data_IF_491868392639
#
_entry.id   IF_491868392639
#
_cell.length_a   1.000
_cell.length_b   1.000
_cell.length_c   1.000
_cell.angle_alpha   90.00
_cell.angle_beta   90.00
_cell.angle_gamma   90.00
#
_symmetry.space_group_name_H-M   'P 1'
#
loop_
_entity.id
_entity.type
_entity.pdbx_description
1 polymer ?
#
# COMPACT_ATOMS: atom_id res chain seq x y z
N UNK A 1 -1.18 14.77 26.57
CA UNK A 1 -1.89 15.48 27.33
C UNK A 1 -2.04 14.29 28.75
N UNK A 2 -1.41 15.02 29.62
CA UNK A 2 -1.16 14.32 31.19
C UNK A 2 -2.30 13.75 31.63
N UNK A 3 -2.68 12.47 31.94
CA UNK A 3 -3.76 11.89 32.11
C UNK A 3 -4.31 12.30 33.57
N UNK A 4 -3.98 12.91 34.03
CA UNK A 4 -4.42 13.65 35.61
C UNK A 4 -5.28 14.92 34.49
N UNK A 5 -4.93 15.37 33.63
CA UNK A 5 -5.80 16.82 32.93
C UNK A 5 -6.80 15.74 32.07
N UNK A 6 -6.26 14.80 31.20
CA UNK A 6 -7.50 14.44 29.86
C UNK A 6 -8.54 13.64 31.16
N UNK A 7 -8.66 13.04 32.01
CA UNK A 7 -9.73 12.85 32.96
C UNK A 7 -10.61 14.24 33.21
N UNK A 8 -10.34 15.40 33.26
CA UNK A 8 -10.82 16.68 33.51
C UNK A 8 -11.29 17.56 32.19
N UNK A 9 -10.80 17.05 31.25
CA UNK A 9 -11.68 17.42 29.90
C UNK A 9 -12.46 16.35 28.98
N UNK A 10 -13.27 17.42 28.45
CA UNK A 10 -14.37 16.81 27.48
C UNK A 10 -13.23 16.56 25.99
N UNK A 11 -13.12 15.20 25.62
CA UNK A 11 -12.22 15.58 24.33
C UNK A 11 -13.58 15.67 23.45
N UNK A 12 -13.26 16.42 21.86
CA UNK A 12 -14.10 16.73 20.76
C UNK A 12 -13.06 16.25 20.26
N UNK A 13 -13.42 15.19 19.68
CA UNK A 13 -12.23 14.65 18.30
C UNK A 13 -12.87 15.80 16.69
N UNK A 14 -11.70 16.41 16.16
CA UNK A 14 -12.30 16.53 14.65
C UNK A 14 -11.61 16.11 13.90
N UNK A 15 -12.22 15.15 12.89
CA UNK A 15 -12.16 14.34 11.88
C UNK A 15 -11.65 15.14 10.83
N UNK A 16 -10.80 14.49 9.84
CA UNK A 16 -10.42 14.82 8.74
C UNK A 16 -11.36 15.31 7.32
N UNK A 17 -10.93 16.02 6.22
CA UNK A 17 -11.80 16.30 5.36
C UNK A 17 -12.02 15.14 4.43
N UNK A 18 -12.47 15.06 3.43
CA UNK A 18 -12.32 14.12 2.53
C UNK A 18 -12.22 14.78 1.14
N UNK A 19 -12.09 14.87 -0.14
CA UNK A 19 -11.24 15.71 -1.40
C UNK A 19 -12.58 16.34 -1.48
N UNK A 20 -13.79 15.66 -1.36
CA UNK A 20 -15.10 17.07 -1.91
C UNK A 20 -14.95 17.88 -0.86
N UNK A 21 -14.98 17.44 0.81
CA UNK A 21 -14.83 18.35 1.40
C UNK A 21 -14.18 19.18 1.03
N UNK A 22 -12.77 19.63 1.35
CA UNK A 22 -11.79 19.96 0.98
C UNK A 22 -12.06 20.79 -0.48
N UNK A 23 -12.54 20.26 -1.46
CA UNK A 23 -12.86 21.24 -2.25
C UNK A 23 -13.96 22.47 -2.00
N UNK A 24 -14.72 22.24 -1.02
CA UNK A 24 -15.64 22.73 -0.57
C UNK A 24 -15.48 23.95 -0.27
N UNK A 25 -14.29 23.56 0.85
CA UNK A 25 -13.53 24.55 1.69
C UNK A 25 -13.11 25.64 1.07
N UNK A 26 -12.18 25.24 0.23
CA UNK A 26 -11.09 25.77 -0.66
C UNK A 26 -11.94 27.06 -1.71
N UNK A 27 -13.11 26.69 -2.11
CA UNK A 27 -13.94 27.90 -2.99
C UNK A 27 -14.72 28.23 -1.71
N UNK A 28 -14.91 27.94 -0.79
CA UNK A 28 -16.07 28.42 0.18
C UNK A 28 -15.07 29.62 0.89
N UNK A 29 -13.52 29.23 1.50
CA UNK A 29 -13.16 29.90 2.59
C UNK A 29 -11.68 30.41 2.22
N UNK A 30 -11.16 29.55 1.87
CA UNK A 30 -9.51 29.48 1.34
C UNK A 30 -9.11 30.58 0.03
N UNK A 31 -9.66 30.02 -0.79
CA UNK A 31 -9.24 31.17 -2.06
C UNK A 31 -10.14 32.04 -1.76
N UNK A 32 -11.30 32.62 -1.60
CA UNK A 32 -11.14 34.08 -1.24
C UNK A 32 -10.20 34.74 0.25
N UNK A 33 -9.98 34.21 1.05
CA UNK A 33 -9.71 34.46 1.97
C UNK A 33 -8.21 34.83 1.72
N UNK A 34 -7.95 34.16 0.30
CA UNK A 34 -6.04 34.15 0.03
C UNK A 34 -6.19 34.97 -1.21
N UNK A 35 -7.21 35.80 -1.59
CA UNK A 35 -6.77 36.95 -2.68
C UNK A 35 -6.89 37.78 -2.36
N UNK A 36 -7.99 38.32 -0.88
CA UNK A 36 -7.89 39.53 0.36
C UNK A 36 -6.63 39.91 0.93
N UNK A 37 -6.25 38.95 1.07
CA UNK A 37 -4.59 38.97 2.11
C UNK A 37 -3.44 39.03 1.12
N UNK A 38 -3.84 38.93 -0.20
CA UNK A 38 -2.97 39.02 -1.21
C UNK A 38 -3.17 39.78 -2.53
N UNK A 39 -4.40 40.81 -1.93
CA UNK A 39 -4.50 41.92 -3.14
C UNK A 39 -4.92 41.76 -4.44
N UNK A 40 -5.46 40.53 -4.48
CA UNK A 40 -5.53 40.09 -6.17
C UNK A 40 -7.03 40.52 -6.52
N UNK A 41 -7.85 40.68 -7.53
CA UNK A 41 -8.74 41.46 -7.73
C UNK A 41 -9.33 39.56 -8.16
N UNK A 42 -10.99 39.41 -8.07
CA UNK A 42 -11.47 38.18 -8.71
C UNK A 42 -11.10 38.34 -10.19
N UNK A 43 -11.05 38.97 -11.12
CA UNK A 43 -11.06 39.39 -12.57
C UNK A 43 -9.91 38.67 -12.88
N UNK A 44 -9.13 38.56 -12.14
CA UNK A 44 -7.65 38.52 -12.37
C UNK A 44 -6.82 37.21 -12.18
N UNK A 45 -7.44 36.40 -11.67
CA UNK A 45 -7.66 34.78 -10.68
C UNK A 45 -8.66 34.09 -11.23
N UNK A 46 -8.51 32.73 -11.41
CA UNK A 46 -9.77 32.17 -11.48
C UNK A 46 -8.97 30.32 -11.29
N UNK A 47 -9.88 29.71 -10.59
CA UNK A 47 -9.47 28.44 -9.84
C UNK A 47 -10.73 27.46 -10.63
N UNK A 48 -10.35 26.91 -11.56
CA UNK A 48 -11.13 25.86 -11.96
C UNK A 48 -11.28 24.34 -10.70
N UNK A 49 -12.34 23.67 -10.47
CA UNK A 49 -12.47 22.99 -9.96
C UNK A 49 -11.35 21.32 -10.24
N UNK A 50 -11.24 21.40 -10.80
CA UNK A 50 -9.84 20.17 -11.65
C UNK A 50 -8.52 20.52 -11.29
N UNK A 51 -8.29 22.11 -11.28
CA UNK A 51 -7.15 22.81 -10.80
C UNK A 51 -6.90 22.77 -9.13
N UNK A 52 -8.07 22.70 -8.43
CA UNK A 52 -7.97 22.59 -6.93
C UNK A 52 -7.96 21.12 -6.38
N UNK A 53 -8.65 20.54 -7.42
CA UNK A 53 -8.51 18.96 -7.12
C UNK A 53 -6.93 18.31 -7.34
N UNK A 54 -6.45 19.21 -8.09
CA UNK A 54 -4.67 18.69 -8.77
C UNK A 54 -4.17 19.44 -7.79
N UNK A 55 -4.25 20.18 -6.91
CA UNK A 55 -3.26 20.85 -6.07
C UNK A 55 -3.48 20.14 -5.03
N UNK A 56 -4.88 19.37 -4.46
CA UNK A 56 -4.85 18.71 -3.24
C UNK A 56 -4.48 16.98 -3.43
N UNK A 57 -4.66 16.65 -4.67
CA UNK A 57 -3.74 15.12 -5.08
C UNK A 57 -2.61 15.13 -4.99
N UNK A 58 -2.06 16.47 -5.81
CA UNK A 58 -0.12 15.95 -5.69
C UNK A 58 0.68 17.20 -5.20
N UNK A 59 0.10 18.05 -3.95
CA UNK A 59 0.61 18.89 -3.80
C UNK A 59 0.40 18.86 -2.30
N UNK A 60 -0.54 18.28 -1.54
CA UNK A 60 -0.86 18.16 -0.28
C UNK A 60 -0.87 16.62 0.29
N UNK A 61 -0.44 16.09 1.50
CA UNK A 61 -0.79 15.05 1.89
C UNK A 61 -0.89 15.49 3.48
N UNK A 62 -2.27 15.93 4.11
CA UNK A 62 -2.75 16.20 4.87
C UNK A 62 -4.32 15.90 5.69
N UNK A 63 -4.49 15.33 6.21
CA UNK A 63 -5.96 15.31 6.81
C UNK A 63 -6.76 16.27 6.74
N UNK A 64 -5.90 17.90 7.23
CA UNK A 64 -6.69 19.08 7.33
C UNK A 64 -6.80 19.99 5.78
N UNK A 65 -6.24 21.24 5.91
CA UNK A 65 -6.14 22.13 4.42
C UNK A 65 -4.74 23.13 4.44
N UNK A 66 -4.29 22.69 5.58
CA UNK A 66 -3.10 23.87 6.00
C UNK A 66 -2.33 23.79 4.68
N UNK A 67 -1.68 22.88 4.10
CA UNK A 67 -0.51 22.44 3.20
C UNK A 67 -1.53 23.27 1.69
N UNK A 68 -3.02 23.00 1.61
CA UNK A 68 -3.89 23.30 0.80
C UNK A 68 -3.93 24.93 1.26
N UNK A 69 -4.11 25.57 1.90
CA UNK A 69 -3.99 26.83 1.94
C UNK A 69 -2.73 27.53 1.61
N UNK A 70 -1.74 27.06 2.50
CA UNK A 70 -0.21 27.50 2.21
C UNK A 70 0.17 27.20 0.13
N UNK A 71 -0.24 26.33 -0.45
CA UNK A 71 -0.32 26.25 -1.76
C UNK A 71 -1.44 27.28 -2.64
N UNK A 72 -2.82 27.13 -2.42
CA UNK A 72 -3.39 28.30 -3.14
C UNK A 72 -2.55 29.54 -2.69
N UNK A 73 -2.34 30.29 -1.51
CA UNK A 73 -1.65 31.26 -1.27
C UNK A 73 -0.22 31.26 -2.06
N UNK A 74 0.58 30.37 -2.48
CA UNK A 74 1.70 30.69 -2.55
C UNK A 74 1.14 30.99 -4.77
N UNK A 75 0.04 30.41 -4.79
CA UNK A 75 -0.05 30.75 -6.51
C UNK A 75 -0.60 32.28 -6.28
N UNK A 76 -1.56 32.58 -5.31
CA UNK A 76 -1.64 33.75 -5.22
C UNK A 76 -0.63 35.12 -5.78
N UNK A 77 0.45 34.65 -4.11
CA UNK A 77 1.54 35.70 -4.10
C UNK A 77 2.32 35.58 -5.75
N UNK A 78 2.78 34.43 -6.13
CA UNK A 78 3.04 34.08 -7.76
C UNK A 78 2.54 35.45 -8.89
N UNK A 79 1.01 34.93 -8.64
CA UNK A 79 0.42 36.21 -9.77
C UNK A 79 0.19 37.76 -9.11
N UNK A 80 0.18 38.13 -7.43
CA UNK A 80 0.41 39.18 -7.25
C UNK A 80 1.77 40.38 -7.67
N UNK A 81 2.61 39.45 -7.74
CA UNK A 81 4.30 39.32 -8.22
C UNK A 81 4.18 39.79 -9.84
N UNK A 82 3.52 39.02 -10.66
CA UNK A 82 3.32 38.87 -11.92
C UNK A 82 2.33 40.35 -12.26
N UNK A 83 1.60 40.70 -11.77
CA UNK A 83 0.53 42.12 -11.62
C UNK A 83 1.58 43.04 -11.28
N UNK A 84 2.25 42.79 -10.34
CA UNK A 84 3.72 44.24 -9.96
C UNK A 84 4.76 44.21 -11.22
N UNK A 85 4.75 43.00 -11.81
CA UNK A 85 5.65 43.59 -12.96
C UNK A 85 5.16 43.72 -14.29
N UNK A 86 3.71 44.65 -14.47
CA UNK A 86 2.95 44.57 -14.75
C UNK A 86 2.29 44.04 -16.43
N UNK A 87 2.48 42.29 -15.91
CA UNK A 87 1.46 41.15 -16.70
C UNK A 87 0.09 41.20 -15.94
N UNK A 88 -0.67 41.93 -16.94
CA UNK A 88 -2.37 42.29 -16.58
C UNK A 88 -3.06 40.89 -17.07
N UNK A 89 -2.72 39.72 -17.50
CA UNK A 89 -3.44 38.71 -17.68
C UNK A 89 -4.11 38.35 -16.81
N UNK A 90 -5.20 37.29 -16.89
CA UNK A 90 -5.61 36.94 -16.06
C UNK A 90 -4.89 35.69 -15.93
N UNK A 91 -5.23 34.86 -14.64
CA UNK A 91 -4.54 33.64 -14.47
C UNK A 91 -5.75 32.49 -14.47
N UNK A 92 -5.25 31.54 -15.07
CA UNK A 92 -6.05 30.38 -14.98
C UNK A 92 -5.48 29.04 -14.55
N UNK A 93 -5.76 28.57 -13.36
CA UNK A 93 -4.89 27.78 -12.68
C UNK A 93 -5.37 26.50 -13.04
N UNK A 94 -4.74 26.00 -13.91
CA UNK A 94 -4.41 24.93 -14.95
C UNK A 94 -3.56 23.76 -14.08
N UNK A 95 -3.16 22.47 -14.63
CA UNK A 95 -2.41 21.58 -14.44
C UNK A 95 -1.27 22.01 -14.84
N UNK A 96 -1.10 23.15 -16.10
CA UNK A 96 0.56 23.51 -16.36
C UNK A 96 0.76 24.33 -15.84
N UNK A 97 -0.36 25.43 -15.17
CA UNK A 97 0.43 26.85 -14.32
C UNK A 97 0.66 26.46 -12.99
N UNK A 98 -0.10 25.07 -12.30
CA UNK A 98 0.15 24.50 -11.33
C UNK A 98 1.73 23.88 -10.99
N UNK A 99 2.11 23.60 -12.48
CA UNK A 99 3.75 23.26 -12.37
C UNK A 99 4.48 24.05 -12.41
N UNK A 100 4.14 25.15 -13.12
CA UNK A 100 4.89 26.06 -13.54
C UNK A 100 5.49 26.88 -12.06
N UNK A 101 4.25 26.83 -11.34
CA UNK A 101 4.36 27.88 -10.20
C UNK A 101 5.14 27.02 -9.23
N UNK A 102 4.44 26.00 -8.40
CA UNK A 102 4.89 25.11 -7.55
C UNK A 102 5.68 24.14 -7.62
N UNK A 103 6.51 24.06 -9.11
CA UNK A 103 7.54 22.58 -9.30
C UNK A 103 6.58 21.70 -9.88
N UNK A 104 7.53 20.78 -10.07
CA UNK A 104 6.93 19.46 -10.82
C UNK A 104 6.12 18.32 -9.30
N UNK A 105 5.47 17.36 -9.93
CA UNK A 105 4.00 16.60 -8.82
C UNK A 105 5.12 16.43 -7.52
N UNK A 106 5.11 16.81 -6.60
CA UNK A 106 5.36 16.83 -5.34
C UNK A 106 4.84 15.47 -4.59
N UNK A 107 3.97 15.01 -4.89
CA UNK A 107 3.15 13.37 -4.52
C UNK A 107 2.42 12.49 -5.49
N UNK A 108 3.42 11.63 -5.43
CA UNK A 108 2.46 10.20 -6.56
C UNK A 108 1.80 9.64 -5.55
N UNK A 109 0.20 9.61 -5.59
CA UNK A 109 -0.69 9.14 -5.07
C UNK A 109 -0.70 7.64 -6.22
N UNK A 110 -1.16 8.22 -7.06
CA UNK A 110 -1.26 7.53 -8.28
C UNK A 110 -0.35 6.81 -8.62
N UNK A 111 -0.83 5.83 -8.46
CA UNK A 111 0.33 4.17 -9.07
C UNK A 111 1.09 3.76 -7.80
N UNK A 112 1.72 4.49 -7.20
CA UNK A 112 2.48 3.97 -5.78
C UNK A 112 2.63 2.31 -5.18
N UNK A 113 1.03 2.68 -5.08
CA UNK A 113 0.61 1.28 -4.14
C UNK A 113 0.24 0.14 -5.51
N UNK A 114 0.07 0.58 -6.48
CA UNK A 114 0.23 -0.89 -7.77
C UNK A 114 1.53 -1.21 -7.92
N UNK A 115 2.69 -0.26 -7.96
CA UNK A 115 4.02 -0.78 -8.54
C UNK A 115 4.61 -1.18 -7.42
N UNK A 116 4.47 -0.66 -5.94
CA UNK A 116 4.87 -1.97 -5.14
C UNK A 116 4.23 -3.08 -4.68
N UNK A 117 3.15 -3.54 -4.80
CA UNK A 117 2.34 -4.61 -5.11
C UNK A 117 2.98 -5.34 -5.65
N UNK A 118 3.38 -4.89 -6.79
CA UNK A 118 3.66 -5.91 -8.29
C UNK A 118 4.54 -7.17 -7.38
N UNK A 119 5.31 -6.32 -6.62
CA UNK A 119 6.57 -7.73 -5.85
C UNK A 119 5.64 -8.52 -4.66
N UNK A 120 6.21 -9.94 -4.76
CA UNK A 120 5.58 -10.36 -3.68
C UNK A 120 6.30 -10.18 -2.44
N UNK A 121 6.03 -10.51 -1.39
CA UNK A 121 5.97 -9.89 -0.49
C UNK A 121 5.96 -8.67 0.97
N UNK A 122 5.17 -7.49 -0.60
CA UNK A 122 4.74 -6.15 -0.24
C UNK A 122 3.62 -6.52 0.02
N UNK A 123 2.87 -5.80 0.95
CA UNK A 123 1.75 -5.30 1.46
C UNK A 123 0.99 -4.05 1.83
N UNK A 124 -0.33 -3.47 1.61
CA UNK A 124 -0.01 -2.23 1.71
C UNK A 124 -1.43 -2.43 3.15
N UNK A 125 -0.81 -1.73 4.40
CA UNK A 125 -1.79 -1.49 5.87
C UNK A 125 -2.29 -0.03 5.61
N UNK A 126 -3.04 -0.33 6.15
CA UNK A 126 -3.94 1.35 6.67
C UNK A 126 -3.40 1.88 8.31
N UNK A 127 -2.82 2.82 8.49
CA UNK A 127 -2.99 3.33 9.92
C UNK A 127 -3.77 4.31 10.24
N UNK A 128 -4.08 4.62 11.37
CA UNK A 128 -4.25 5.62 12.51
C UNK A 128 -2.80 6.44 12.86
N UNK A 129 -3.04 7.99 12.36
CA UNK A 129 -1.85 8.69 13.43
C UNK A 129 -2.65 10.29 13.90
N UNK A 130 -2.08 10.95 14.50
CA UNK A 130 -2.84 11.73 15.18
C UNK A 130 -2.91 13.76 13.92
N UNK A 131 -2.43 12.85 13.07
CA UNK A 131 -2.25 14.17 11.72
C UNK A 131 -3.56 13.26 10.97
N UNK A 132 -3.99 11.95 10.99
CA UNK A 132 -5.26 11.43 10.61
C UNK A 132 -4.99 10.03 10.05
N UNK A 133 -5.70 9.59 9.18
CA UNK A 133 -5.49 8.75 8.37
C UNK A 133 -4.16 8.37 7.33
N UNK A 134 -3.18 7.54 7.21
CA UNK A 134 -2.14 6.88 6.41
C UNK A 134 -1.97 5.66 5.83
N UNK A 135 -1.60 5.67 4.58
CA UNK A 135 -0.92 4.35 3.91
C UNK A 135 0.26 4.08 4.37
N UNK A 136 0.01 2.64 4.66
CA UNK A 136 1.50 1.93 5.31
C UNK A 136 1.47 1.05 4.19
N UNK A 137 3.41 1.20 3.58
CA UNK A 137 3.91 -0.42 3.01
C UNK A 137 4.27 -1.42 4.05
N UNK A 138 4.34 -2.47 4.19
CA UNK A 138 4.91 -3.76 5.00
C UNK A 138 5.55 -4.37 4.29
N UNK A 139 6.79 -4.74 3.86
CA UNK A 139 7.77 -5.02 3.03
C UNK A 139 8.22 -6.57 3.55
N UNK A 140 8.54 -7.78 3.28
CA UNK A 140 8.92 -8.53 3.75
C UNK A 140 10.21 -9.45 2.85
N UNK A 141 11.30 -9.55 3.07
CA UNK A 141 12.09 -10.26 2.50
C UNK A 141 12.70 -11.68 3.33
N UNK A 142 13.28 -12.99 2.21
CA UNK A 142 14.00 -13.90 3.06
C UNK A 142 15.43 -14.16 2.40
N UNK A 143 16.28 -14.37 2.81
CA UNK A 143 17.78 -15.13 2.84
C UNK A 143 17.95 -16.22 3.31
N UNK A 144 19.25 -16.86 3.31
CA UNK A 144 19.78 -17.85 3.84
C UNK A 144 20.01 -17.78 5.03
N UNK A 145 19.99 -18.49 6.02
CA UNK A 145 20.23 -17.92 7.70
C UNK A 145 20.20 -19.35 7.93
N UNK A 146 19.88 -19.02 9.68
CA UNK A 146 18.85 -19.94 10.33
C UNK A 146 17.90 -19.75 11.51
N UNK A 147 17.21 -19.43 10.60
CA UNK A 147 15.69 -19.36 10.92
C UNK A 147 15.84 -17.65 12.08
N UNK A 148 16.77 -16.76 11.82
CA UNK A 148 16.36 -15.53 12.35
C UNK A 148 15.02 -14.86 11.79
N UNK A 149 14.39 -14.00 13.05
CA UNK A 149 13.52 -13.11 12.28
C UNK A 149 13.79 -11.27 12.88
N UNK A 150 14.28 -10.82 11.56
CA UNK A 150 14.77 -9.59 11.60
C UNK A 150 13.41 -8.74 12.04
N UNK A 151 13.18 -7.22 12.60
CA UNK A 151 12.25 -6.42 12.12
C UNK A 151 12.49 -4.74 12.59
N UNK A 152 12.64 -4.36 11.23
CA UNK A 152 12.43 -2.60 11.13
C UNK A 152 11.67 -1.62 10.97
N UNK A 153 12.05 -0.60 11.26
CA UNK A 153 10.90 0.78 10.92
C UNK A 153 10.42 1.57 12.18
N UNK A 154 11.44 1.84 13.09
CA UNK A 154 11.18 2.30 14.20
C UNK A 154 9.81 2.00 15.01
N UNK A 155 9.95 0.83 15.24
CA UNK A 155 8.48 0.29 15.85
C UNK A 155 8.90 -0.04 17.23
N UNK A 156 7.57 0.16 18.11
CA UNK A 156 7.27 -0.25 19.13
C UNK A 156 7.08 -1.41 20.01
N UNK A 157 6.95 -1.87 20.69
CA UNK A 157 6.97 -3.33 21.42
C UNK A 157 5.37 -3.63 21.36
N UNK A 158 4.18 -2.84 21.06
CA UNK A 158 3.16 -3.84 20.42
C UNK A 158 3.19 -4.37 19.64
N UNK A 159 3.77 -3.12 18.93
CA UNK A 159 3.94 -4.25 16.78
C UNK A 159 5.29 -4.70 16.88
N UNK A 160 5.70 -4.56 17.57
CA UNK A 160 7.18 -6.22 18.01
C UNK A 160 6.23 -7.36 18.03
N UNK A 161 5.30 -7.20 18.84
CA UNK A 161 4.64 -8.83 19.39
C UNK A 161 3.53 -9.03 18.24
N UNK A 162 3.08 -7.63 17.29
CA UNK A 162 2.09 -8.78 16.54
C UNK A 162 3.22 -8.80 15.02
N UNK A 163 3.85 -8.54 14.71
CA UNK A 163 4.96 -9.34 13.70
C UNK A 163 5.14 -10.84 14.63
N UNK A 164 5.46 -10.92 15.42
CA UNK A 164 5.98 -11.98 16.03
C UNK A 164 4.99 -12.90 15.73
N UNK A 165 3.34 -12.45 16.28
CA UNK A 165 2.53 -13.06 16.40
C UNK A 165 2.17 -13.67 14.80
N UNK A 166 2.24 -12.43 14.17
CA UNK A 166 1.81 -12.75 12.40
C UNK A 166 3.04 -14.07 11.95
N UNK A 167 4.07 -13.72 12.30
CA UNK A 167 5.39 -14.87 12.00
C UNK A 167 4.88 -16.86 12.53
N UNK A 168 4.18 -16.71 13.89
CA UNK A 168 3.96 -18.04 14.73
C UNK A 168 2.74 -18.34 13.78
N UNK A 169 1.68 -17.48 13.55
CA UNK A 169 0.73 -18.23 12.86
C UNK A 169 0.39 -18.60 11.69
N UNK A 170 1.56 -18.01 10.36
CA UNK A 170 2.57 -18.43 9.52
C UNK A 170 2.89 -19.99 9.61
N UNK A 171 4.25 -19.77 10.59
CA UNK A 171 4.96 -21.11 10.65
C UNK A 171 3.74 -21.80 10.96
N UNK A 172 2.61 -21.91 11.86
CA UNK A 172 1.82 -22.94 12.20
C UNK A 172 1.00 -23.55 11.22
N UNK A 173 0.67 -23.03 10.38
CA UNK A 173 0.03 -23.19 9.16
C UNK A 173 0.97 -23.51 7.89
N UNK A 174 1.81 -24.00 7.63
CA UNK A 174 3.01 -23.66 6.88
C UNK A 174 3.20 -24.87 6.07
N UNK A 175 2.53 -25.86 6.67
CA UNK A 175 2.06 -27.10 5.44
C UNK A 175 0.92 -26.87 4.46
N UNK A 176 -0.54 -26.34 5.19
CA UNK A 176 -1.22 -25.86 4.40
C UNK A 176 -1.13 -24.71 3.38
N UNK A 177 -0.42 -23.69 4.31
CA UNK A 177 0.23 -22.48 2.91
C UNK A 177 1.24 -23.36 1.85
N UNK A 178 1.53 -24.42 1.64
CA UNK A 178 2.45 -25.02 0.79
C UNK A 178 3.96 -24.62 1.00
N UNK A 179 4.70 -24.04 2.18
CA UNK A 179 5.76 -23.78 2.51
C UNK A 179 6.25 -25.12 3.18
N UNK A 180 7.45 -25.22 3.01
CA UNK A 180 8.41 -26.34 2.67
C UNK A 180 8.86 -26.32 4.57
N UNK A 181 8.76 -27.41 5.25
CA UNK A 181 8.97 -27.26 6.72
C UNK A 181 10.60 -26.70 7.11
N UNK A 182 11.31 -27.64 6.29
CA UNK A 182 13.05 -26.76 6.91
C UNK A 182 12.80 -25.33 6.27
N UNK A 183 11.90 -24.39 5.77
CA UNK A 183 12.01 -23.41 5.46
C UNK A 183 12.76 -22.73 6.26
N UNK A 184 12.31 -22.36 7.42
CA UNK A 184 12.43 -21.62 8.76
C UNK A 184 13.46 -22.13 9.74
N UNK A 185 13.81 -23.12 9.48
CA UNK A 185 15.06 -23.38 9.85
C UNK A 185 16.14 -23.12 9.33
N UNK A 186 16.42 -22.88 7.52
CA UNK A 186 17.22 -22.50 6.53
C UNK A 186 17.32 -21.13 6.01
N UNK A 187 16.39 -20.54 6.48
CA UNK A 187 16.00 -18.96 6.23
C UNK A 187 15.83 -17.96 6.93
N UNK A 188 16.41 -16.82 6.72
CA UNK A 188 16.22 -15.53 7.80
C UNK A 188 15.09 -15.17 7.18
N UNK A 189 14.33 -14.33 7.85
CA UNK A 189 13.60 -13.32 7.30
C UNK A 189 13.17 -12.11 8.30
N UNK A 190 13.29 -11.17 6.93
CA UNK A 190 12.95 -9.65 7.25
C UNK A 190 11.81 -8.88 7.12
N UNK A 191 11.50 -8.24 8.15
CA UNK A 191 9.85 -7.27 7.91
C UNK A 191 10.41 -5.66 8.36
N UNK A 192 9.67 -4.85 7.36
CA UNK A 192 10.33 -3.77 7.55
C UNK A 192 8.92 -3.28 7.12
N UNK A 193 8.45 -2.33 8.07
CA UNK A 193 7.51 -0.72 8.00
C UNK A 193 8.23 0.06 8.09
N UNK A 194 8.40 0.78 7.24
CA UNK A 194 8.81 1.96 6.52
C UNK A 194 8.41 3.23 7.39
N UNK A 195 9.09 3.41 8.15
CA UNK A 195 9.18 4.69 9.13
C UNK A 195 8.44 6.23 8.65
N UNK A 196 7.07 6.47 9.38
CA UNK A 196 7.03 7.56 9.18
C UNK A 196 7.21 8.63 10.25
N UNK A 197 7.42 9.77 10.30
CA UNK A 197 7.77 10.93 11.61
C UNK A 197 7.22 10.40 12.36
N UNK A 198 6.25 9.56 12.74
CA UNK A 198 4.96 9.38 13.73
C UNK A 198 5.25 7.80 14.26
N UNK A 199 5.80 7.48 15.52
CA UNK A 199 5.84 6.09 16.57
C UNK A 199 4.37 5.08 15.67
N UNK A 200 4.81 4.23 15.20
CA UNK A 200 4.07 3.52 15.06
C UNK A 200 3.77 1.88 16.16
N UNK A 201 3.00 2.23 17.07
CA UNK A 201 2.68 1.25 18.18
C UNK A 201 1.65 1.00 18.16
N UNK A 202 0.95 0.15 17.47
CA UNK A 202 -0.64 -0.38 17.30
C UNK A 202 -0.71 -1.66 16.69
N UNK A 203 -1.10 -2.45 16.93
CA UNK A 203 -1.64 -3.95 16.77
C UNK A 203 -2.32 -4.32 15.65
N UNK A 204 -2.46 -3.16 14.81
CA UNK A 204 -3.33 -2.60 13.80
C UNK A 204 -3.05 -3.04 12.85
N UNK A 205 -1.74 -3.99 12.40
CA UNK A 205 -1.48 -4.19 11.34
C UNK A 205 -1.19 -5.71 10.88
N UNK A 206 -1.59 -6.42 12.00
CA UNK A 206 -1.31 -8.12 12.05
C UNK A 206 -1.92 -8.41 10.58
N UNK A 207 -2.87 -8.39 9.86
CA UNK A 207 -3.60 -8.66 8.99
C UNK A 207 -2.45 -8.73 8.05
N UNK A 208 -2.27 -7.35 7.73
CA UNK A 208 -1.02 -7.09 6.55
C UNK A 208 0.07 -7.83 7.26
N UNK A 209 0.68 -7.60 8.25
CA UNK A 209 2.02 -8.45 8.04
C UNK A 209 1.64 -10.16 7.90
N UNK A 210 0.96 -10.71 8.64
CA UNK A 210 0.43 -12.11 8.15
C UNK A 210 0.54 -12.28 6.17
N UNK A 211 -0.67 -11.41 5.53
CA UNK A 211 -0.23 -11.32 4.44
C UNK A 211 0.75 -11.05 4.21
N UNK A 212 1.76 -10.07 4.40
CA UNK A 212 3.47 -10.22 3.40
C UNK A 212 3.81 -11.48 3.51
N UNK A 213 3.95 -11.92 4.85
CA UNK A 213 5.03 -12.92 4.63
C UNK A 213 4.23 -14.35 3.81
N UNK A 214 2.88 -14.77 4.25
CA UNK A 214 2.23 -15.52 3.32
C UNK A 214 2.42 -15.26 1.73
N UNK A 215 2.38 -13.89 0.90
CA UNK A 215 2.50 -13.05 -0.28
C UNK A 215 4.08 -13.74 -0.27
N UNK A 216 4.93 -13.54 0.16
CA UNK A 216 6.47 -13.53 0.34
C UNK A 216 6.88 -15.15 -0.15
N UNK A 217 6.48 -16.13 1.19
CA UNK A 217 6.41 -17.66 1.09
C UNK A 217 6.11 -18.33 -0.22
N UNK A 218 4.63 -17.72 -0.35
CA UNK A 218 4.07 -18.58 -1.39
C UNK A 218 4.58 -17.76 -2.96
N UNK A 219 5.00 -16.54 -3.20
CA UNK A 219 5.59 -15.99 -4.29
C UNK A 219 4.38 -15.31 -5.07
N UNK A 220 2.84 -15.29 -4.05
CA UNK A 220 1.99 -14.80 -4.63
C UNK A 220 2.07 -13.29 -4.50
N UNK A 221 1.45 -12.22 -5.71
CA UNK A 221 1.22 -11.34 -5.71
C UNK A 221 -0.09 -10.91 -4.84
N UNK A 222 -0.52 -10.16 -4.17
CA UNK A 222 -1.19 -9.29 -3.49
C UNK A 222 -2.18 -8.33 -4.73
N UNK A 223 -3.29 -8.87 -4.53
CA UNK A 223 -4.57 -8.10 -5.39
C UNK A 223 -3.69 -6.61 -5.76
N UNK A 224 -3.32 -5.70 -6.63
CA UNK A 224 -3.53 -4.60 -7.00
C UNK A 224 -4.11 -3.79 -6.25
N UNK A 225 -3.77 -2.60 -5.76
CA UNK A 225 -5.11 -1.14 -5.35
C UNK A 225 -5.59 -2.06 -4.20
N UNK A 226 -5.32 -2.74 -3.32
CA UNK A 226 -5.63 -3.41 -2.02
C UNK A 226 -5.70 -3.36 -0.61
N UNK A 227 -5.60 -2.37 0.18
CA UNK A 227 -5.23 -2.52 1.97
C UNK A 227 -5.98 -3.02 2.82
N UNK A 228 -5.28 -2.95 3.89
CA UNK A 228 -5.97 -4.04 4.93
C UNK A 228 -5.64 -3.33 6.14
N UNK A 229 -6.59 -3.63 7.20
CA UNK A 229 -6.38 -3.32 8.72
C UNK A 229 -6.74 -4.27 9.32
N UNK A 230 -6.31 -4.30 10.49
CA UNK A 230 -7.20 -5.74 11.91
C UNK A 230 -5.89 -6.11 12.57
N UNK A 231 -5.94 -6.28 13.44
CA UNK A 231 -5.54 -6.75 14.47
C UNK A 231 -5.30 -8.94 14.44
N UNK A 232 -4.90 -8.98 15.22
CA UNK A 232 -4.77 -10.81 14.51
C UNK A 232 -4.59 -11.28 16.63
N UNK A 233 -5.20 -12.51 16.38
CA UNK A 233 -4.82 -13.89 17.19
C UNK A 233 -3.84 -14.70 17.13
N UNK A 234 -3.02 -15.50 18.08
CA UNK A 234 -2.45 -16.72 17.29
C UNK A 234 -3.56 -17.55 16.53
N UNK A 235 -4.76 -17.77 16.87
CA UNK A 235 -5.54 -18.76 16.66
C UNK A 235 -6.07 -18.42 15.25
N UNK A 236 -5.44 -17.04 14.65
CA UNK A 236 -5.89 -16.51 13.52
C UNK A 236 -7.19 -16.02 13.43
N UNK A 237 -7.90 -15.62 14.42
CA UNK A 237 -9.00 -14.43 14.44
C UNK A 237 -8.42 -13.08 13.89
N UNK A 238 -9.34 -12.20 13.38
CA UNK A 238 -9.38 -10.89 13.24
C UNK A 238 -9.88 -10.22 13.79
N UNK A 239 -9.22 -8.81 14.63
CA UNK A 239 -10.10 -8.33 15.68
C UNK A 239 -10.27 -6.54 15.49
N UNK A 240 -11.48 -6.20 16.06
CA UNK A 240 -11.84 -5.32 15.55
C UNK A 240 -10.71 -3.71 15.90
N UNK A 241 -10.57 -2.70 15.28
CA UNK A 241 -9.51 -1.72 15.14
C UNK A 241 -10.23 -0.34 15.09
N UNK A 242 -9.58 0.45 16.04
CA UNK A 242 -9.84 1.99 16.22
C UNK A 242 -9.71 2.65 14.76
N UNK A 243 -10.13 3.83 14.31
CA UNK A 243 -10.04 4.71 13.52
C UNK A 243 -10.45 4.35 11.97
N UNK A 244 -11.49 3.61 11.96
CA UNK A 244 -11.98 2.92 11.06
C UNK A 244 -12.23 4.20 9.75
N UNK A 245 -13.10 5.68 10.15
CA UNK A 245 -13.57 6.50 8.77
C UNK A 245 -12.40 6.97 8.30
N UNK A 246 -10.95 7.47 9.56
CA UNK A 246 -9.73 8.23 8.62
C UNK A 246 -8.88 6.96 8.22
N UNK A 247 -8.76 5.84 8.53
CA UNK A 247 -8.27 4.65 7.47
C UNK A 247 -8.78 4.41 6.34
N UNK A 248 -10.34 4.48 6.08
CA UNK A 248 -10.55 4.35 5.03
C UNK A 248 -10.82 5.46 3.88
N UNK A 249 -10.84 6.98 4.36
CA UNK A 249 -10.41 8.05 3.75
C UNK A 249 -9.59 7.85 3.58
N UNK A 250 -8.12 7.49 3.87
CA UNK A 250 -6.49 7.49 3.72
C UNK A 250 -6.48 6.42 2.50
N UNK A 251 -7.37 5.23 2.60
CA UNK A 251 -7.14 4.60 1.60
C UNK A 251 -7.95 4.87 0.27
N UNK A 252 -8.96 5.49 0.39
CA UNK A 252 -9.37 6.41 -0.72
C UNK A 252 -8.64 7.71 -1.68
N UNK A 253 -8.20 8.53 -0.78
CA UNK A 253 -6.83 9.61 -1.22
C UNK A 253 -5.52 8.56 -1.69
N UNK A 254 -5.42 7.88 -1.48
CA UNK A 254 -4.07 6.65 -2.09
C UNK A 254 -4.61 5.93 -3.34
N UNK A 255 -6.00 5.77 -3.73
CA UNK A 255 -6.11 5.39 -4.88
C UNK A 255 -6.76 4.09 -4.86
N UNK A 256 -6.51 3.65 -3.41
CA UNK A 256 -6.90 1.62 -3.06
C UNK A 256 -8.43 1.58 -3.79
N UNK A 257 -8.96 0.51 -3.93
CA UNK A 257 -10.17 0.19 -4.81
C UNK A 257 -10.87 -0.61 -4.03
N UNK A 258 -9.80 -1.83 -2.81
CA UNK A 258 -10.54 -2.62 -2.16
C UNK A 258 -9.68 -2.54 -0.77
N UNK A 259 -10.86 -2.54 0.44
CA UNK A 259 -10.07 -2.50 1.47
C UNK A 259 -10.81 -3.78 2.74
N UNK A 260 -9.60 -4.21 2.88
CA UNK A 260 -10.11 -5.40 3.95
C UNK A 260 -10.41 -4.91 5.32
N UNK A 261 -11.27 -4.92 6.20
CA UNK A 261 -11.27 -4.74 7.59
C UNK A 261 -12.31 -5.58 8.03
N UNK A 262 -11.78 -5.54 10.11
CA UNK A 262 -12.09 -6.74 10.44
C UNK A 262 -13.68 -6.74 10.58
N UNK A 263 -14.49 -7.78 10.50
CA UNK A 263 -16.19 -8.18 10.07
C UNK A 263 -16.98 -7.20 11.41
N UNK A 264 -16.36 -7.03 12.49
CA UNK A 264 -16.71 -6.19 14.01
C UNK A 264 -16.64 -4.58 13.82
N UNK A 265 -15.75 -4.26 13.00
CA UNK A 265 -15.77 -3.31 12.77
C UNK A 265 -16.91 -2.59 11.39
N UNK A 266 -18.16 -3.20 10.95
CA UNK A 266 -18.74 -2.88 9.88
C UNK A 266 -19.87 -2.34 10.35
N UNK A 267 -20.20 -2.54 12.09
CA UNK A 267 -20.92 -1.24 12.76
C UNK A 267 -20.52 0.42 11.99
N UNK A 268 -19.05 0.62 12.45
CA UNK A 268 -18.50 1.81 12.29
C UNK A 268 -18.49 2.33 11.06
N UNK A 269 -18.21 1.40 9.77
CA UNK A 269 -18.61 1.84 8.48
C UNK A 269 -19.77 2.50 8.46
N UNK A 270 -20.58 1.71 8.78
CA UNK A 270 -22.24 2.27 8.98
C UNK A 270 -22.34 3.59 9.05
N UNK A 271 -21.90 3.73 10.24
CA UNK A 271 -22.25 5.23 11.22
C UNK A 271 -21.25 6.27 11.10
N UNK A 272 -20.43 6.01 10.49
CA UNK A 272 -19.04 7.13 10.95
C UNK A 272 -18.73 7.34 9.47
N UNK A 273 -19.16 6.64 8.24
CA UNK A 273 -19.30 7.13 6.52
C UNK A 273 -20.17 7.39 5.66
N UNK A 274 -20.17 8.00 5.26
CA UNK A 274 -20.93 8.46 3.72
C UNK A 274 -21.13 7.29 2.96
N UNK A 275 -22.13 7.40 1.67
CA UNK A 275 -22.32 6.60 0.73
C UNK A 275 -21.18 7.17 -0.37
N UNK A 276 -20.99 8.09 -0.35
CA UNK A 276 -20.41 9.20 -1.06
C UNK A 276 -19.04 8.64 -1.15
N UNK A 277 -18.11 9.07 0.56
CA UNK A 277 -17.18 8.77 0.96
C UNK A 277 -16.59 6.77 0.90
N UNK A 278 -17.73 6.45 0.74
CA UNK A 278 -17.61 4.82 0.41
C UNK A 278 -17.56 4.39 -1.42
N UNK A 279 -17.90 5.18 -1.94
CA UNK A 279 -17.92 5.33 -3.75
C UNK A 279 -16.91 4.51 -4.38
N UNK A 280 -16.64 3.91 -4.86
CA UNK A 280 -15.28 3.36 -5.78
C UNK A 280 -14.71 2.21 -4.75
N UNK A 281 -15.21 2.36 -3.05
CA UNK A 281 -14.38 1.15 -2.71
C UNK A 281 -14.89 0.23 -2.27
N UNK A 282 -14.50 -0.95 -2.45
CA UNK A 282 -14.92 -2.21 -2.32
C UNK A 282 -14.88 -2.58 -0.77
N UNK A 283 -15.25 -2.57 0.00
CA UNK A 283 -14.93 -3.03 1.28
C UNK A 283 -15.31 -4.63 1.71
N UNK A 284 -14.23 -5.42 2.25
CA UNK A 284 -14.36 -6.97 2.66
C UNK A 284 -14.45 -7.22 4.02
N UNK A 285 -15.35 -7.59 4.62
CA UNK A 285 -15.14 -7.82 6.19
C UNK A 285 -14.86 -9.36 6.65
N UNK A 286 -13.84 -9.57 7.48
CA UNK A 286 -13.18 -10.46 7.31
C UNK A 286 -13.19 -11.24 9.03
N UNK A 287 -13.52 -12.11 9.73
CA UNK A 287 -13.37 -12.96 10.74
C UNK A 287 -11.88 -13.19 10.96
N UNK A 288 -11.61 -13.80 9.83
CA UNK A 288 -9.83 -14.99 9.84
C UNK A 288 -9.18 -14.05 9.36
N UNK A 289 -7.39 -14.18 9.39
CA UNK A 289 -6.87 -14.20 8.72
C UNK A 289 -6.73 -14.99 7.15
N UNK A 290 -7.45 -16.82 7.20
CA UNK A 290 -7.56 -17.23 5.99
C UNK A 290 -8.89 -16.27 5.01
N UNK A 291 -9.64 -15.47 5.39
CA UNK A 291 -10.81 -14.82 4.90
C UNK A 291 -10.01 -13.44 4.17
N UNK A 292 -8.87 -12.99 5.27
CA UNK A 292 -7.92 -11.83 4.49
C UNK A 292 -7.12 -12.58 2.76
N UNK A 293 -6.70 -13.43 3.62
CA UNK A 293 -5.88 -14.25 2.42
C UNK A 293 -6.28 -14.67 1.41
N UNK A 294 -7.75 -14.90 1.34
CA UNK A 294 -8.65 -15.10 -0.04
C UNK A 294 -8.87 -13.86 -1.32
N UNK A 295 -9.21 -12.89 0.23
CA UNK A 295 -9.55 -11.61 -0.92
C UNK A 295 -8.56 -11.19 -1.59
N UNK A 296 -6.61 -10.95 -0.62
CA UNK A 296 -6.24 -10.28 -0.82
C UNK A 296 -4.83 -10.69 -1.70
N UNK A 297 -5.23 -12.56 -2.17
CA UNK A 297 -4.21 -13.36 -3.16
C UNK A 297 -4.99 -13.92 -4.10
N UNK A 298 -4.76 -13.90 -5.16
CA UNK A 298 -5.70 -14.23 -6.12
C UNK A 298 -5.45 -15.56 -6.36
N UNK A 299 -6.27 -16.58 -6.60
CA UNK A 299 -6.79 -17.83 -6.93
C UNK A 299 -5.39 -18.18 -8.04
N UNK A 300 -4.70 -18.39 -8.37
CA UNK A 300 -3.77 -18.51 -9.74
C UNK A 300 -4.60 -20.01 -10.01
N UNK A 301 -5.73 -19.78 -11.36
CA UNK A 301 -5.52 -20.85 -12.03
C UNK A 301 -4.12 -21.23 -12.88
N UNK A 302 -3.55 -22.37 -12.24
CA UNK A 302 -2.71 -22.51 -12.98
C UNK A 302 -1.24 -21.95 -12.97
N UNK A 303 -0.79 -21.99 -11.71
CA UNK A 303 0.98 -22.21 -11.03
C UNK A 303 1.15 -22.90 -11.87
N UNK A 304 2.68 -22.55 -12.41
CA UNK A 304 3.26 -23.49 -12.76
C UNK A 304 3.89 -24.52 -12.00
N UNK A 305 4.44 -23.85 -10.60
CA UNK A 305 4.79 -24.46 -9.49
C UNK A 305 3.68 -25.76 -9.56
N UNK A 306 2.15 -26.10 -9.72
CA UNK A 306 1.37 -27.31 -9.04
C UNK A 306 1.36 -27.85 -10.48
N UNK A 307 2.57 -27.97 -11.28
CA UNK A 307 2.29 -28.58 -12.50
C UNK A 307 3.70 -29.32 -12.06
N UNK A 308 4.89 -28.55 -11.62
CA UNK A 308 6.02 -29.54 -11.25
C UNK A 308 5.87 -30.48 -9.94
N UNK A 309 4.93 -29.98 -9.22
CA UNK A 309 4.55 -31.23 -8.06
C UNK A 309 3.96 -31.90 -7.94
N UNK A 310 2.99 -32.06 -9.36
CA UNK A 310 2.25 -33.53 -10.19
C UNK A 310 2.65 -34.42 -10.43
N UNK A 311 4.24 -33.89 -10.86
CA UNK A 311 4.56 -35.45 -11.84
C UNK A 311 5.18 -36.41 -10.64
N UNK A 312 4.47 -37.32 -10.65
CA UNK A 312 5.48 -38.57 -9.69
C UNK A 312 6.45 -39.01 -9.61
N UNK A 313 6.80 -39.39 -8.76
CA UNK A 313 8.94 -39.55 -8.92
C UNK A 313 8.66 -40.24 -9.81
N UNK A 314 9.29 -40.46 -10.50
CA UNK A 314 10.05 -41.44 -11.88
C UNK A 314 10.87 -42.34 -11.13
N UNK A 315 10.07 -43.51 -11.28
CA UNK A 315 10.23 -44.91 -11.01
C UNK A 315 11.44 -45.54 -11.36
N UNK A 316 12.72 -45.22 -10.20
CA UNK A 316 14.12 -45.16 -10.65
C UNK A 316 14.32 -46.85 -11.50
N UNK A 317 13.69 -48.17 -11.70
CA UNK A 317 13.38 -48.80 -12.21
C UNK A 317 13.02 -48.72 -13.79
N UNK A 318 12.64 -47.70 -14.40
CA UNK A 318 12.49 -47.65 -15.58
C UNK A 318 13.32 -46.91 -16.75
N UNK A 319 14.69 -46.42 -16.15
CA UNK A 319 15.62 -46.13 -17.03
C UNK A 319 16.85 -46.88 -17.12
N UNK A 320 16.14 -48.43 -16.86
CA UNK A 320 17.77 -48.90 -17.49
C UNK A 320 17.14 -49.68 -19.00
N UNK A 321 17.66 -48.87 -20.10
CA UNK A 321 18.18 -49.38 -20.96
C UNK A 321 19.76 -49.91 -21.04
N UNK A 322 19.68 -51.10 -21.24
CA UNK A 322 20.84 -51.50 -21.54
C UNK A 322 21.65 -51.03 -22.58
N UNK A 323 22.92 -50.96 -22.66
CA UNK A 323 23.83 -50.08 -23.78
C UNK A 323 23.93 -51.03 -24.82
N UNK A 324 23.06 -50.91 -26.52
CA UNK A 324 23.71 -51.36 -27.41
C UNK A 324 24.92 -51.46 -27.53
N UNK A 325 25.48 -52.62 -28.08
CA UNK A 325 26.83 -52.44 -28.64
C UNK A 325 27.10 -52.13 -29.43
N UNK A 326 28.27 -50.84 -29.40
CA UNK A 326 28.65 -49.90 -30.21
C UNK A 326 28.88 -50.81 -31.95
N UNK A 327 28.20 -50.36 -33.07
CA UNK A 327 28.66 -50.86 -34.20
C UNK A 327 29.96 -50.17 -34.76
N UNK A 328 30.61 -51.11 -35.55
CA UNK A 328 32.13 -50.69 -35.89
C UNK A 328 32.03 -49.49 -36.81
N UNK A 329 32.62 -48.52 -36.88
CA UNK A 329 32.92 -47.94 -38.03
C UNK A 329 32.86 -48.43 -39.58
N UNK A 330 32.55 -47.98 -40.29
CA UNK A 330 32.67 -48.55 -41.99
C UNK A 330 33.78 -47.59 -42.07
N UNK A 331 34.80 -48.18 -42.87
CA UNK A 331 36.19 -48.06 -43.88
C UNK A 331 35.86 -47.15 -44.82
N UNK A 332 36.30 -46.22 -44.64
CA UNK A 332 36.08 -44.83 -45.25
C UNK A 332 37.47 -45.24 -46.96
N UNK A 333 36.70 -45.22 -48.05
CA UNK A 333 37.17 -45.50 -48.92
C UNK A 333 38.31 -44.17 -49.55
N UNK A 334 39.24 -44.13 -49.80
CA UNK A 334 39.89 -42.88 -50.26
C UNK A 334 39.79 -42.67 -51.95
N UNK A 335 39.20 -41.89 -52.11
CA UNK A 335 39.07 -41.40 -53.70
C UNK A 335 40.22 -40.59 -54.10
N UNK A 336 41.72 -40.86 -54.36
CA UNK A 336 42.61 -40.46 -54.94
C UNK A 336 42.20 -39.59 -56.55
N UNK A 337 41.84 -38.03 -56.48
CA UNK A 337 42.21 -37.50 -57.76
C UNK A 337 43.27 -37.66 -58.58
N UNK A 338 43.12 -38.18 -59.14
CA UNK A 338 44.41 -38.53 -60.40
C UNK A 338 43.99 -37.83 -61.60
N UNK A 339 44.35 -36.14 -62.23
CA UNK A 339 44.33 -35.50 -63.33
C UNK A 339 45.69 -36.61 -64.25
N UNK A 340 44.92 -36.65 -65.91
CA UNK A 340 45.84 -36.54 -66.78
C UNK A 340 44.86 -36.38 -68.22
#
# INVERSE_FOLDING_TARGET
IAEPLRDRMEIIELQGYSEEEKVHIAFRYLIPRQLDENGIPVEQIEFPEEGVRYIIRHYTREAGVRSLERTIGTICRKQARRLAEGKTEKLVVTKETIQEFLGGIKIRSEGEIAERTERPGVAVGLAWTPSGGDVLFVEANAMKGKGGFTMTGQIGQVMQESMQAALTWVRSNADRLGVAEDFFANHDLHIHVPAGAIPKDGPSAGVTMATTLVSLLTKRRITPLLAMTGEITLSGNVLPVGGIKEKVLAAKRAGVTDVILPAENKMNVDEDLTPEQLENLKVHYVKTIDEALQVSLPQVEGSVAAKLLATPPKDPSQDYNPTQPVKEPEPVHDRVLTQA
#
